data_IF_322066459070
#
_entry.id   IF_322066459070
#
_cell.length_a   1.000
_cell.length_b   1.000
_cell.length_c   1.000
_cell.angle_alpha   90.00
_cell.angle_beta   90.00
_cell.angle_gamma   90.00
#
_symmetry.space_group_name_H-M   'P 1'
#
loop_
_entity.id
_entity.type
_entity.pdbx_description
1 polymer ?
#
# COMPACT_ATOMS: atom_id res chain seq x y z
N UNK A 1 -27.06 -13.08 0.05
CA UNK A 1 -27.49 -12.63 -1.27
C UNK A 1 -26.44 -12.50 -1.71
N UNK A 2 -25.25 -12.90 -2.19
CA UNK A 2 -24.50 -12.73 -3.68
C UNK A 2 -25.30 -12.49 -4.84
N UNK A 3 -25.08 -11.58 -5.75
CA UNK A 3 -25.73 -11.90 -6.93
C UNK A 3 -24.92 -12.56 -8.17
N UNK A 4 -23.49 -13.21 -7.68
CA UNK A 4 -22.54 -13.86 -7.93
C UNK A 4 -23.49 -15.52 -8.70
N UNK A 5 -24.14 -16.09 -8.25
CA UNK A 5 -24.56 -17.30 -8.44
C UNK A 5 -25.21 -17.44 -9.66
N UNK A 6 -26.05 -16.71 -9.73
CA UNK A 6 -27.24 -16.15 -10.80
C UNK A 6 -26.93 -16.16 -12.54
N UNK A 7 -25.68 -15.19 -11.72
CA UNK A 7 -24.96 -14.36 -13.47
C UNK A 7 -23.57 -15.32 -13.93
N UNK A 8 -23.48 -16.53 -13.69
CA UNK A 8 -22.51 -17.33 -13.68
C UNK A 8 -22.69 -18.60 -13.41
N UNK A 9 -22.77 -19.63 -14.22
CA UNK A 9 -22.83 -21.22 -14.06
C UNK A 9 -21.95 -21.71 -15.46
N UNK A 10 -20.73 -21.37 -14.87
CA UNK A 10 -19.81 -21.98 -15.73
C UNK A 10 -19.47 -23.53 -14.86
N UNK A 11 -18.55 -24.42 -16.10
CA UNK A 11 -18.15 -25.98 -15.17
C UNK A 11 -17.12 -25.75 -14.10
N UNK A 12 -16.47 -24.44 -14.16
CA UNK A 12 -15.39 -24.14 -13.22
C UNK A 12 -15.78 -23.42 -12.22
N UNK A 13 -16.88 -22.80 -12.63
CA UNK A 13 -17.27 -21.67 -11.22
C UNK A 13 -17.64 -22.43 -9.77
N UNK A 14 -18.12 -23.21 -9.40
CA UNK A 14 -18.61 -24.10 -8.09
C UNK A 14 -17.03 -24.54 -7.77
N UNK A 15 -15.95 -24.49 -8.09
CA UNK A 15 -14.96 -25.21 -7.86
C UNK A 15 -14.13 -23.92 -7.11
N UNK A 16 -14.17 -22.97 -8.04
CA UNK A 16 -13.32 -21.46 -7.71
C UNK A 16 -14.13 -20.36 -7.11
N UNK A 17 -15.36 -20.73 -7.16
CA UNK A 17 -16.21 -19.09 -6.22
C UNK A 17 -16.54 -19.98 -4.86
N UNK A 18 -16.76 -20.90 -4.58
CA UNK A 18 -17.45 -21.58 -3.07
C UNK A 18 -16.95 -21.00 -2.09
N UNK A 19 -15.41 -21.18 -2.34
CA UNK A 19 -15.22 -20.69 -0.71
C UNK A 19 -14.99 -19.03 -0.84
N UNK A 20 -15.07 -18.41 -1.79
CA UNK A 20 -15.63 -16.74 -1.62
C UNK A 20 -16.89 -16.60 -1.27
N UNK A 21 -17.62 -17.56 -2.04
CA UNK A 21 -19.12 -16.95 -1.92
C UNK A 21 -19.23 -17.26 -0.41
N UNK A 22 -18.80 -18.47 0.28
CA UNK A 22 -19.06 -19.10 1.62
C UNK A 22 -17.96 -18.05 2.45
N UNK A 23 -17.24 -17.43 2.34
CA UNK A 23 -16.58 -16.52 3.11
C UNK A 23 -17.20 -15.08 3.42
N UNK A 24 -17.75 -14.77 2.12
CA UNK A 24 -18.18 -13.82 1.98
C UNK A 24 -20.04 -14.06 2.47
N UNK A 25 -20.90 -14.97 2.52
CA UNK A 25 -22.01 -15.17 3.25
C UNK A 25 -21.73 -14.89 4.63
N UNK A 26 -19.97 -15.67 5.32
CA UNK A 26 -20.11 -15.16 6.87
C UNK A 26 -19.34 -14.03 7.32
N UNK A 27 -18.88 -13.69 6.46
CA UNK A 27 -17.74 -12.04 6.43
C UNK A 27 -18.64 -10.71 5.70
N UNK A 28 -19.24 -10.50 5.41
CA UNK A 28 -19.48 -9.31 4.46
C UNK A 28 -19.78 -8.29 5.24
N UNK A 29 -20.23 -8.56 6.56
CA UNK A 29 -20.22 -7.34 7.67
C UNK A 29 -18.96 -6.60 7.94
N UNK A 30 -18.05 -7.70 7.77
CA UNK A 30 -16.74 -7.45 8.15
C UNK A 30 -16.12 -5.39 7.44
N UNK A 31 -16.36 -5.82 6.38
CA UNK A 31 -16.05 -4.96 5.25
C UNK A 31 -16.94 -3.70 5.22
N UNK A 32 -17.87 -3.64 6.41
CA UNK A 32 -18.86 -2.39 6.52
C UNK A 32 -18.12 -1.13 7.28
N UNK A 33 -17.81 -2.54 8.44
CA UNK A 33 -16.60 -1.54 9.72
C UNK A 33 -15.42 -1.26 9.45
N UNK A 34 -14.75 -2.43 8.20
CA UNK A 34 -13.34 -1.64 7.57
C UNK A 34 -12.47 -2.62 8.64
N UNK A 35 -13.01 -3.70 9.46
CA UNK A 35 -12.30 -4.70 10.02
C UNK A 35 -11.78 -6.17 9.41
N UNK A 36 -12.37 -6.28 8.65
CA UNK A 36 -11.91 -7.70 7.45
C UNK A 36 -10.49 -7.92 7.66
N UNK A 37 -9.77 -7.15 7.96
CA UNK A 37 -7.85 -7.36 7.65
C UNK A 37 -7.60 -7.62 9.40
N UNK A 38 -8.05 -7.35 10.27
CA UNK A 38 -7.70 -7.63 11.12
C UNK A 38 -8.33 -8.47 12.04
N UNK A 39 -9.62 -8.94 11.55
CA UNK A 39 -9.89 -10.24 12.40
C UNK A 39 -10.45 -11.24 11.46
N UNK A 40 -9.83 -12.72 11.31
CA UNK A 40 -9.66 -13.59 10.31
C UNK A 40 -9.66 -13.45 8.84
N UNK A 41 -8.71 -12.66 8.95
CA UNK A 41 -7.74 -12.43 7.39
C UNK A 41 -7.80 -13.62 6.04
N UNK A 42 -8.09 -14.53 6.80
CA UNK A 42 -8.23 -16.31 5.52
C UNK A 42 -9.46 -16.15 5.49
N UNK A 43 -10.64 -15.32 5.92
CA UNK A 43 -11.88 -16.32 5.45
C UNK A 43 -12.28 -14.56 5.07
N UNK A 44 -11.58 -13.70 4.56
CA UNK A 44 -11.91 -12.22 3.80
C UNK A 44 -12.94 -12.70 2.89
N UNK A 45 -14.16 -11.94 2.65
CA UNK A 45 -14.96 -12.03 1.49
C UNK A 45 -14.37 -11.68 0.22
N UNK A 46 -13.78 -10.75 -0.22
CA UNK A 46 -12.88 -10.02 -1.01
C UNK A 46 -11.64 -9.31 -0.54
N UNK A 47 -10.42 -10.21 -0.69
CA UNK A 47 -8.58 -10.04 -0.10
C UNK A 47 -8.57 -8.47 -0.57
N UNK A 48 -8.20 -8.25 -1.79
CA UNK A 48 -8.14 -6.90 -1.81
C UNK A 48 -8.48 -5.60 -0.96
N UNK A 49 -9.86 -5.94 -0.67
CA UNK A 49 -10.45 -5.27 -0.11
C UNK A 49 -9.19 -4.90 1.35
N UNK A 50 -8.72 -5.35 1.64
CA UNK A 50 -7.62 -5.56 3.12
C UNK A 50 -6.84 -3.71 3.02
N UNK A 51 -6.73 -3.38 1.81
CA UNK A 51 -5.98 -2.18 1.41
C UNK A 51 -7.04 -1.11 1.98
N UNK A 52 -7.94 -0.86 1.62
CA UNK A 52 -9.19 -0.47 2.23
C UNK A 52 -9.86 0.05 3.83
N UNK A 53 -9.54 -1.17 4.03
CA UNK A 53 -9.41 -1.69 5.33
C UNK A 53 -8.13 -1.03 6.49
N UNK A 54 -7.60 -1.15 5.85
CA UNK A 54 -6.25 -0.35 6.33
C UNK A 54 -5.98 0.87 6.47
N UNK A 55 -6.59 1.61 4.79
CA UNK A 55 -5.94 2.89 4.54
C UNK A 55 -7.43 3.62 5.66
N UNK A 56 -8.75 3.40 6.18
CA UNK A 56 -9.76 3.60 6.78
C UNK A 56 -8.94 3.84 8.23
N UNK A 57 -8.31 2.41 8.85
CA UNK A 57 -7.82 2.29 10.30
C UNK A 57 -6.77 3.13 10.61
N UNK A 58 -6.30 3.56 9.85
CA UNK A 58 -4.87 4.17 9.43
C UNK A 58 -5.48 5.95 9.65
N UNK A 59 -6.41 6.39 8.66
CA UNK A 59 -6.99 7.65 8.77
C UNK A 59 -7.58 7.35 10.39
N UNK A 60 -8.43 6.69 10.60
CA UNK A 60 -8.77 7.02 12.43
C UNK A 60 -7.21 7.27 13.40
N UNK A 61 -6.64 6.75 13.15
CA UNK A 61 -5.45 6.51 14.00
C UNK A 61 -4.74 7.93 13.80
N UNK A 62 -4.20 8.63 12.82
CA UNK A 62 -4.41 10.00 12.19
C UNK A 62 -4.59 10.84 12.64
N UNK A 63 -6.02 10.79 13.22
CA UNK A 63 -6.60 11.96 14.29
C UNK A 63 -6.06 12.06 15.75
N UNK A 64 -5.43 10.91 15.89
CA UNK A 64 -4.53 10.84 17.48
C UNK A 64 -3.27 12.72 17.28
N UNK A 65 -2.64 11.82 16.32
CA UNK A 65 -1.46 13.11 15.70
C UNK A 65 -2.13 14.70 15.30
N UNK A 66 -3.07 13.98 14.48
CA UNK A 66 -3.70 15.89 14.15
C UNK A 66 -4.63 16.30 15.06
N UNK A 67 -5.01 15.78 16.58
CA UNK A 67 -5.21 16.59 17.46
C UNK A 67 -4.34 17.12 18.39
N UNK A 68 -3.09 16.39 18.21
CA UNK A 68 -1.30 17.46 18.69
C UNK A 68 -1.47 18.44 17.73
N UNK A 69 -1.46 17.95 16.84
CA UNK A 69 -0.92 18.90 16.06
C UNK A 69 -1.73 20.25 15.78
N UNK A 70 -3.08 20.17 16.20
CA UNK A 70 -3.45 21.36 15.50
C UNK A 70 -3.36 22.39 17.13
N UNK A 71 -3.42 21.63 18.69
CA UNK A 71 -2.75 21.97 19.70
C UNK A 71 -1.65 22.86 19.61
N UNK A 72 -0.65 22.00 19.39
CA UNK A 72 1.56 22.57 19.23
C UNK A 72 1.67 21.44 18.33
N UNK A 73 1.89 22.23 16.46
CA UNK A 73 3.01 21.40 15.88
C UNK A 73 3.94 20.20 16.67
N UNK A 74 4.98 20.94 17.52
CA UNK A 74 5.54 20.13 17.58
C UNK A 74 5.36 18.50 18.30
N UNK A 75 4.28 18.84 19.02
CA UNK A 75 3.81 17.46 19.48
C UNK A 75 3.56 16.51 18.76
N UNK A 76 2.58 16.67 17.63
CA UNK A 76 1.96 16.52 16.68
C UNK A 76 2.92 15.55 15.96
N UNK A 77 4.05 16.25 15.30
CA UNK A 77 5.13 15.73 14.59
C UNK A 77 5.88 14.56 15.50
N UNK A 78 5.88 14.99 17.03
CA UNK A 78 6.72 14.55 17.63
C UNK A 78 6.12 12.89 17.83
N UNK A 79 5.14 12.87 17.82
CA UNK A 79 4.13 12.01 18.03
C UNK A 79 3.76 11.06 16.38
N UNK A 80 3.42 11.82 15.56
CA UNK A 80 3.84 11.22 14.27
C UNK A 80 5.36 10.33 14.35
N UNK A 81 6.20 11.09 14.01
CA UNK A 81 7.65 10.77 14.21
C UNK A 81 7.63 9.02 15.30
N UNK A 82 7.40 9.38 16.23
CA UNK A 82 7.52 8.06 17.26
C UNK A 82 6.32 6.76 16.81
N UNK A 83 4.98 7.17 16.16
CA UNK A 83 4.44 5.79 15.66
C UNK A 83 5.00 4.94 14.16
N UNK A 84 5.88 6.11 13.57
CA UNK A 84 6.49 6.02 12.40
C UNK A 84 7.62 4.48 12.70
N UNK A 85 8.30 4.96 13.90
CA UNK A 85 9.30 4.04 14.53
C UNK A 85 9.12 2.55 15.02
N UNK A 86 7.61 3.13 15.92
CA UNK A 86 6.76 1.90 16.20
C UNK A 86 6.73 1.34 15.45
N UNK A 87 6.13 1.62 14.65
CA UNK A 87 5.58 0.73 12.86
C UNK A 87 7.05 0.06 12.13
N UNK A 88 7.36 0.60 12.38
CA UNK A 88 9.33 0.08 11.50
C UNK A 88 9.44 -1.45 12.44
N UNK A 89 9.16 -0.91 13.68
CA UNK A 89 10.26 -2.13 14.51
C UNK A 89 9.38 -3.26 14.48
N UNK A 90 7.98 -2.80 14.93
CA UNK A 90 7.09 -4.23 14.85
C UNK A 90 6.82 -4.84 13.19
N UNK A 91 7.09 -3.87 12.16
CA UNK A 91 7.47 -4.83 11.14
C UNK A 91 8.62 -5.75 11.50
N UNK A 92 9.96 -5.05 11.94
CA UNK A 92 10.98 -5.91 12.05
C UNK A 92 11.04 -6.90 12.98
N UNK A 93 10.75 -7.11 14.22
CA UNK A 93 10.20 -8.32 14.92
C UNK A 93 9.78 -9.28 13.89
N UNK A 94 8.27 -8.83 13.68
CA UNK A 94 7.70 -9.85 12.62
C UNK A 94 8.00 -10.71 11.75
N UNK A 95 9.17 -10.20 11.04
CA UNK A 95 9.52 -10.30 9.84
C UNK A 95 10.91 -11.58 10.31
N UNK A 96 11.89 -11.08 11.35
CA UNK A 96 12.68 -12.14 12.13
C UNK A 96 11.69 -13.11 12.96
N UNK A 97 10.76 -12.95 13.19
CA UNK A 97 10.22 -14.24 14.22
C UNK A 97 9.46 -15.39 13.46
N UNK A 98 8.87 -14.45 12.16
CA UNK A 98 8.24 -15.84 11.52
C UNK A 98 8.92 -16.15 10.09
N UNK A 99 10.68 -15.59 10.14
CA UNK A 99 10.93 -16.07 8.80
C UNK A 99 10.49 -15.71 7.88
N UNK A 100 9.63 -14.37 7.87
CA UNK A 100 9.10 -14.05 6.54
C UNK A 100 9.94 -13.27 5.45
N UNK A 101 9.72 -13.45 3.99
CA UNK A 101 10.60 -12.87 2.76
C UNK A 101 10.59 -10.98 3.50
N UNK A 102 11.10 -10.11 2.51
CA UNK A 102 11.12 -9.38 2.65
C UNK A 102 10.08 -8.42 1.84
N UNK A 103 9.31 -8.73 1.10
CA UNK A 103 8.00 -8.55 0.12
C UNK A 103 7.02 -9.84 -0.16
N UNK A 104 6.17 -9.48 -1.30
CA UNK A 104 5.13 -10.25 -1.74
C UNK A 104 6.08 -11.22 -2.79
N UNK A 105 6.83 -11.99 -2.49
CA UNK A 105 7.17 -13.10 -3.56
C UNK A 105 6.17 -13.63 -4.51
N UNK A 106 5.33 -13.17 -5.70
CA UNK A 106 4.96 -14.44 -5.94
C UNK A 106 5.53 -15.20 -7.63
N UNK A 107 5.47 -15.96 -6.83
CA UNK A 107 6.07 -17.01 -7.69
C UNK A 107 5.53 -17.68 -8.32
N UNK A 108 4.22 -18.38 -8.32
CA UNK A 108 2.86 -18.90 -9.06
C UNK A 108 1.60 -18.49 -8.43
N UNK A 109 0.67 -19.22 -9.46
CA UNK A 109 -0.83 -18.43 -9.06
C UNK A 109 -1.41 -19.56 -8.10
N UNK A 110 -0.69 -20.21 -7.59
CA UNK A 110 -0.87 -20.84 -6.54
C UNK A 110 -0.72 -20.26 -5.31
N UNK A 111 0.11 -19.53 -4.87
CA UNK A 111 0.95 -18.66 -3.99
C UNK A 111 0.14 -17.61 -3.13
N UNK A 112 -1.06 -17.55 -3.75
CA UNK A 112 -2.00 -16.64 -3.06
C UNK A 112 -2.59 -16.92 -1.68
N UNK A 113 -2.40 -18.46 -1.25
CA UNK A 113 -3.92 -18.78 -0.26
C UNK A 113 -3.25 -20.15 0.20
N UNK A 114 -1.92 -20.80 -0.37
CA UNK A 114 -1.56 -22.20 0.22
C UNK A 114 -0.73 -21.52 1.57
N UNK A 115 -0.84 -22.78 2.61
CA UNK A 115 -0.12 -22.42 3.84
C UNK A 115 1.19 -22.13 3.71
N UNK A 116 2.18 -22.09 2.66
CA UNK A 116 3.76 -21.75 3.03
C UNK A 116 3.48 -20.50 3.04
N UNK A 117 4.89 -20.01 2.90
CA UNK A 117 5.50 -19.14 3.36
C UNK A 117 4.43 -17.27 3.01
N UNK A 118 4.42 -17.53 1.61
CA UNK A 118 3.80 -16.38 1.08
C UNK A 118 2.05 -16.18 1.54
N UNK A 119 1.32 -17.19 2.04
CA UNK A 119 -0.22 -17.09 2.40
C UNK A 119 0.61 -16.67 4.35
N UNK A 120 1.72 -16.40 5.13
CA UNK A 120 1.61 -15.96 6.05
C UNK A 120 2.48 -15.00 6.02
N UNK A 121 2.87 -14.54 5.13
CA UNK A 121 2.94 -12.54 4.07
C UNK A 121 1.91 -12.04 4.55
N UNK A 122 1.39 -12.41 3.87
CA UNK A 122 -0.01 -11.91 3.56
C UNK A 122 -0.99 -12.10 4.52
N UNK A 123 -1.19 -12.58 5.44
CA UNK A 123 -1.63 -12.11 6.83
C UNK A 123 -1.20 -10.89 7.29
N UNK A 124 -0.42 -10.95 8.04
CA UNK A 124 0.29 -9.91 8.44
C UNK A 124 0.73 -8.10 7.07
N UNK A 125 1.08 -9.05 5.79
CA UNK A 125 0.82 -7.85 4.76
C UNK A 125 -0.17 -6.58 5.18
N UNK A 126 -1.53 -7.45 5.48
CA UNK A 126 -2.49 -6.70 5.17
C UNK A 126 -2.78 -5.82 6.47
N UNK A 127 -2.48 -6.24 7.80
CA UNK A 127 -2.26 -5.61 8.54
C UNK A 127 -2.43 -3.87 8.52
N UNK A 128 -2.83 -2.61 9.23
CA UNK A 128 -2.37 -1.42 9.07
C UNK A 128 -1.50 -1.47 9.61
N UNK A 129 -0.51 -1.47 10.64
CA UNK A 129 0.96 -1.58 11.31
C UNK A 129 1.62 -1.51 10.46
N UNK A 130 1.32 -2.08 9.26
CA UNK A 130 2.64 -2.33 8.32
C UNK A 130 2.64 -1.19 7.37
N UNK A 131 1.68 -0.38 7.01
CA UNK A 131 1.60 0.63 6.44
C UNK A 131 1.60 1.87 6.95
N UNK A 132 1.60 2.13 8.63
CA UNK A 132 1.76 3.50 9.35
C UNK A 132 2.73 3.72 9.12
N UNK A 133 3.66 3.11 8.50
CA UNK A 133 5.31 4.55 8.64
C UNK A 133 5.07 5.24 7.55
N UNK A 134 4.30 4.64 5.92
CA UNK A 134 4.41 5.05 4.65
C UNK A 134 3.06 6.38 4.66
N UNK A 135 2.11 5.49 5.25
CA UNK A 135 1.12 6.71 5.85
C UNK A 135 1.48 8.15 6.42
N UNK A 136 2.05 7.69 7.67
CA UNK A 136 2.08 8.68 8.76
C UNK A 136 3.55 9.88 7.68
N UNK A 137 4.30 9.16 7.37
CA UNK A 137 5.34 9.80 6.44
C UNK A 137 4.35 11.12 5.49
N UNK A 138 3.86 10.41 4.72
CA UNK A 138 2.63 11.29 3.59
C UNK A 138 1.59 12.42 4.63
N UNK A 139 1.16 11.72 5.47
CA UNK A 139 0.16 12.84 6.99
C UNK A 139 1.48 13.88 7.41
N UNK A 140 2.65 13.62 7.54
CA UNK A 140 3.67 14.93 8.06
C UNK A 140 4.19 15.78 6.98
N UNK A 141 3.89 15.18 5.57
CA UNK A 141 4.58 15.59 4.18
C UNK A 141 3.27 16.48 3.96
N UNK A 142 1.82 16.46 4.20
CA UNK A 142 0.73 16.95 3.86
C UNK A 142 1.11 18.11 5.02
N UNK A 143 1.26 17.93 6.87
CA UNK A 143 1.45 19.13 6.99
C UNK A 143 2.13 20.10 6.72
N UNK A 144 3.39 19.70 6.21
CA UNK A 144 4.32 20.88 5.55
C UNK A 144 4.01 21.47 4.31
N UNK A 145 3.17 20.61 3.55
CA UNK A 145 2.32 21.64 2.05
C UNK A 145 1.75 22.04 2.65
N UNK A 146 1.21 22.87 3.67
CA UNK A 146 0.55 23.89 3.83
C UNK A 146 1.28 25.22 4.05
N UNK A 147 2.46 24.95 4.76
CA UNK A 147 3.46 25.89 4.15
C UNK A 147 4.74 26.17 3.19
N UNK A 148 4.15 25.36 2.09
CA UNK A 148 5.09 26.00 0.93
C UNK A 148 4.36 26.43 0.28
N UNK A 149 4.83 27.80 -0.12
CA UNK A 149 4.31 28.65 -1.18
C UNK A 149 4.71 28.51 -2.52
N UNK A 150 4.35 28.43 -3.55
CA UNK A 150 4.59 27.66 -5.02
C UNK A 150 5.62 28.73 -5.71
N UNK A 151 6.02 30.39 -5.27
CA UNK A 151 6.18 30.86 -5.15
C UNK A 151 8.24 31.36 -4.88
N UNK A 152 8.18 30.46 -3.58
CA UNK A 152 9.49 31.05 -3.17
C UNK A 152 10.34 29.77 -3.43
N UNK A 153 10.30 28.38 -4.13
CA UNK A 153 11.10 27.38 -4.44
C UNK A 153 11.93 28.13 -5.73
N UNK A 154 13.15 27.87 -6.26
CA UNK A 154 13.38 28.39 -7.62
C UNK A 154 14.19 27.07 -7.74
N UNK A 155 13.62 26.64 -9.01
CA UNK A 155 13.89 25.02 -9.53
C UNK A 155 15.33 25.69 -10.49
N UNK A 156 16.72 25.45 -9.89
CA UNK A 156 17.56 25.63 -11.08
C UNK A 156 18.07 23.82 -11.55
N UNK A 157 18.30 23.88 -13.06
CA UNK A 157 18.44 22.75 -13.87
C UNK A 157 19.00 21.43 -13.05
N UNK A 158 20.21 21.76 -12.27
CA UNK A 158 20.82 21.41 -11.31
C UNK A 158 20.29 20.53 -10.13
N UNK A 159 19.09 21.51 -9.41
CA UNK A 159 18.25 20.94 -8.15
C UNK A 159 17.60 20.14 -8.97
N UNK A 160 16.89 19.80 -10.05
CA UNK A 160 15.68 19.39 -10.74
C UNK A 160 16.61 17.88 -10.95
N UNK A 161 17.94 17.96 -11.77
CA UNK A 161 18.66 16.71 -12.18
C UNK A 161 18.93 16.00 -11.07
N UNK A 162 19.35 16.41 -9.89
CA UNK A 162 19.62 15.89 -8.62
C UNK A 162 18.58 15.07 -7.98
N UNK A 163 16.99 16.05 -7.86
CA UNK A 163 15.72 14.89 -7.39
C UNK A 163 15.05 14.28 -8.31
N UNK A 164 15.83 14.19 -9.32
CA UNK A 164 15.26 13.16 -10.85
C UNK A 164 16.28 11.94 -10.29
N UNK A 165 17.87 12.24 -10.43
CA UNK A 165 19.21 10.81 -10.32
C UNK A 165 18.20 10.63 -8.92
N UNK A 166 17.96 10.95 -7.52
CA UNK A 166 17.55 10.61 -6.25
C UNK A 166 15.74 9.53 -6.12
N UNK A 167 15.02 10.39 -7.43
CA UNK A 167 13.79 8.89 -7.62
C UNK A 167 14.19 8.01 -8.41
N UNK A 168 15.40 8.26 -9.51
CA UNK A 168 15.53 7.18 -10.35
C UNK A 168 16.43 5.80 -9.18
N UNK A 169 17.47 6.19 -8.18
CA UNK A 169 18.52 5.58 -7.82
C UNK A 169 17.44 4.54 -6.94
N UNK A 170 16.47 5.51 -6.03
CA UNK A 170 15.64 4.76 -5.35
C UNK A 170 14.68 3.73 -5.99
N UNK A 171 13.90 4.28 -6.85
CA UNK A 171 12.77 3.00 -7.54
C UNK A 171 13.55 2.05 -8.25
N UNK A 172 15.09 1.90 -8.67
CA UNK A 172 15.84 0.60 -9.09
C UNK A 172 16.25 0.21 -7.67
N UNK A 173 16.31 0.68 -6.32
CA UNK A 173 16.76 -0.16 -5.15
C UNK A 173 15.36 -0.92 -4.72
N UNK A 174 14.08 -0.14 -5.22
CA UNK A 174 12.85 -0.70 -4.57
C UNK A 174 12.30 -1.84 -5.73
N UNK A 175 13.41 -2.21 -6.98
CA UNK A 175 12.83 -3.00 -7.94
C UNK A 175 13.84 -4.08 -7.77
N UNK A 176 15.00 -3.80 -7.27
CA UNK A 176 16.27 -4.75 -7.38
C UNK A 176 16.36 -5.26 -5.91
N UNK A 177 15.88 -4.65 -4.51
CA UNK A 177 16.03 -5.31 -3.65
C UNK A 177 15.80 -6.67 -3.29
N UNK A 178 14.57 -7.04 -3.94
CA UNK A 178 14.37 -8.65 -4.10
C UNK A 178 14.62 -9.30 -5.06
N UNK A 179 15.29 -8.64 -5.82
CA UNK A 179 15.70 -9.91 -7.30
C UNK A 179 16.25 -11.21 -6.79
N UNK A 180 17.71 -11.10 -5.74
CA UNK A 180 18.06 -12.47 -5.63
C UNK A 180 17.11 -13.52 -4.83
N UNK A 181 16.19 -13.31 -4.06
CA UNK A 181 15.40 -13.79 -3.99
C UNK A 181 13.93 -14.42 -4.89
N UNK A 182 13.72 -14.21 -6.09
CA UNK A 182 13.16 -14.27 -7.49
C UNK A 182 13.45 -15.73 -8.19
N UNK A 183 15.12 -15.64 -7.51
CA UNK A 183 16.14 -16.72 -8.31
C UNK A 183 16.50 -17.90 -7.15
N UNK A 184 15.59 -17.64 -6.28
CA UNK A 184 15.23 -18.92 -4.86
C UNK A 184 16.74 -18.46 -4.29
N UNK A 185 17.52 -17.89 -4.30
CA UNK A 185 18.56 -17.54 -3.07
C UNK A 185 17.68 -17.79 -1.41
N UNK A 186 18.27 -18.21 -0.29
CA UNK A 186 17.74 -18.51 0.82
C UNK A 186 17.37 -16.98 0.98
N UNK A 187 16.35 -16.42 1.87
CA UNK A 187 16.01 -14.94 2.18
C UNK A 187 16.70 -15.22 4.04
N UNK A 188 17.86 -14.32 4.51
CA UNK A 188 18.24 -14.23 5.53
C UNK A 188 16.68 -12.90 6.45
N UNK A 189 16.53 -13.79 7.52
CA UNK A 189 15.18 -12.61 8.41
C UNK A 189 15.91 -11.50 8.42
N UNK A 190 17.17 -11.23 8.86
CA UNK A 190 17.69 -10.15 9.32
C UNK A 190 17.63 -8.81 8.36
N UNK A 191 18.26 -9.72 7.01
CA UNK A 191 18.28 -8.76 6.03
C UNK A 191 16.83 -8.36 5.24
N UNK A 192 15.61 -9.49 5.53
CA UNK A 192 14.95 -8.76 5.13
C UNK A 192 13.70 -8.23 6.16
N UNK A 193 13.52 -8.08 7.07
CA UNK A 193 13.53 -7.23 8.58
C UNK A 193 14.08 -5.78 7.89
N UNK A 194 15.34 -6.04 7.72
CA UNK A 194 15.99 -4.25 7.33
C UNK A 194 15.28 -3.79 5.59
N UNK A 195 15.38 -4.52 4.93
CA UNK A 195 14.67 -4.16 3.48
C UNK A 195 13.41 -3.77 3.19
N UNK A 196 12.51 -4.57 3.85
CA UNK A 196 11.07 -4.43 4.11
C UNK A 196 10.28 -3.00 4.54
N UNK A 197 10.82 -2.58 5.67
CA UNK A 197 10.81 -1.47 5.74
C UNK A 197 11.47 -0.04 5.20
N UNK A 198 12.28 -0.67 4.83
CA UNK A 198 13.11 0.20 4.24
C UNK A 198 12.33 0.25 2.57
N UNK A 199 12.27 -0.54 1.81
CA UNK A 199 11.79 -0.38 0.60
C UNK A 199 10.27 0.81 0.61
N UNK A 200 9.44 0.03 1.88
CA UNK A 200 8.16 1.42 2.30
C UNK A 200 8.91 2.95 2.43
N UNK A 201 9.50 3.25 2.98
CA UNK A 201 10.57 3.94 3.56
C UNK A 201 10.53 4.59 1.98
N UNK A 202 11.66 3.93 1.13
CA UNK A 202 12.38 4.77 -0.11
C UNK A 202 10.83 5.04 -1.13
N UNK A 203 9.71 4.33 -1.23
CA UNK A 203 8.43 4.51 -1.87
C UNK A 203 7.71 5.91 -1.73
N UNK A 204 7.89 6.10 -0.49
CA UNK A 204 7.06 7.33 0.07
C UNK A 204 7.78 8.35 -0.25
N UNK A 205 9.19 8.02 0.10
CA UNK A 205 10.31 9.38 -0.08
C UNK A 205 9.68 9.71 -1.78
N UNK A 206 9.97 8.66 -2.96
CA UNK A 206 10.15 9.06 -4.18
C UNK A 206 8.62 9.57 -4.47
N UNK A 207 7.23 9.31 -3.88
CA UNK A 207 6.30 10.34 -4.31
C UNK A 207 5.79 11.39 -3.39
N UNK A 208 6.65 11.58 -2.22
CA UNK A 208 6.55 12.83 -1.75
C UNK A 208 7.69 14.12 -2.35
N UNK A 209 8.57 13.56 -3.14
CA UNK A 209 9.65 14.80 -4.04
C UNK A 209 8.93 14.91 -4.72
N UNK A 210 7.81 13.66 -5.83
CA UNK A 210 7.46 14.09 -7.13
C UNK A 210 5.98 15.04 -7.17
N UNK A 211 5.44 14.57 -5.64
CA UNK A 211 4.40 15.80 -5.31
C UNK A 211 4.71 17.18 -4.71
N UNK A 212 6.06 17.31 -4.50
CA UNK A 212 6.55 18.52 -4.21
C UNK A 212 6.68 18.96 -5.39
N UNK A 213 7.59 18.46 -6.43
CA UNK A 213 8.02 18.98 -7.27
C UNK A 213 6.40 19.57 -8.50
N UNK A 214 5.53 18.77 -8.07
CA UNK A 214 4.26 19.70 -8.70
C UNK A 214 3.61 20.60 -8.36
N UNK A 215 3.84 20.38 -6.72
CA UNK A 215 3.37 21.98 -6.25
C UNK A 215 4.43 22.82 -6.27
N UNK A 216 5.88 22.81 -6.47
CA UNK A 216 6.55 24.04 -6.43
C UNK A 216 6.58 24.35 -7.90
N UNK A 217 6.86 23.34 -8.59
CA UNK A 217 7.12 23.79 -10.46
C UNK A 217 5.48 23.24 -11.05
N UNK A 218 4.66 23.86 -11.02
CA UNK A 218 3.52 23.58 -11.94
C UNK A 218 3.59 23.43 -13.14
N UNK A 219 5.18 24.22 -13.84
CA UNK A 219 5.34 24.32 -15.12
C UNK A 219 6.24 22.95 -15.55
N UNK A 220 6.72 22.27 -14.99
CA UNK A 220 7.07 21.31 -14.88
C UNK A 220 6.40 20.23 -15.94
N UNK A 221 7.68 19.26 -16.55
CA UNK A 221 6.80 17.87 -17.25
C UNK A 221 6.09 16.89 -16.84
N UNK A 222 6.08 17.09 -15.21
CA UNK A 222 5.38 15.95 -14.90
C UNK A 222 4.10 16.60 -14.32
N UNK A 223 4.18 17.41 -13.81
CA UNK A 223 2.76 18.24 -13.49
C UNK A 223 1.52 18.44 -14.66
N UNK A 224 2.30 18.69 -15.70
CA UNK A 224 1.64 19.02 -17.28
C UNK A 224 1.10 17.53 -17.00
N UNK A 225 1.82 16.46 -17.44
CA UNK A 225 1.20 15.32 -17.43
C UNK A 225 0.09 14.57 -16.21
N UNK A 226 0.29 14.86 -14.82
CA UNK A 226 -0.84 14.51 -13.96
C UNK A 226 -1.63 15.74 -13.98
N UNK A 227 -1.65 16.64 -14.73
CA UNK A 227 -2.56 17.52 -15.31
C UNK A 227 -3.39 17.58 -16.16
N UNK A 228 -3.40 16.38 -16.68
CA UNK A 228 -3.77 16.26 -18.26
C UNK A 228 -5.78 16.11 -18.10
N UNK A 229 -6.28 16.50 -18.77
CA UNK A 229 -7.94 16.65 -18.63
C UNK A 229 -7.89 15.06 -18.76
N UNK A 230 -7.03 14.33 -19.86
CA UNK A 230 -7.55 12.84 -19.78
C UNK A 230 -7.34 11.94 -18.71
N UNK A 231 -6.59 12.22 -17.80
CA UNK A 231 -6.42 11.42 -16.62
C UNK A 231 -8.14 11.64 -15.52
N UNK A 232 -8.81 13.02 -15.81
CA UNK A 232 -9.70 13.26 -14.81
C UNK A 232 -11.40 12.18 -15.55
N UNK A 233 -11.41 11.69 -16.28
CA UNK A 233 -12.11 10.73 -16.19
C UNK A 233 -11.85 9.59 -15.71
N UNK A 234 -10.72 9.05 -16.08
CA UNK A 234 -9.82 7.83 -15.56
C UNK A 234 -10.23 7.63 -13.85
N UNK A 235 -9.35 8.74 -13.28
CA UNK A 235 -9.75 9.21 -11.65
C UNK A 235 -10.62 9.08 -11.15
N UNK A 236 -12.23 9.21 -11.72
CA UNK A 236 -13.26 8.77 -11.57
C UNK A 236 -13.44 7.55 -10.77
N UNK A 237 -12.57 6.62 -12.16
CA UNK A 237 -13.32 5.21 -12.45
C UNK A 237 -12.26 4.14 -11.62
N UNK A 238 -10.88 4.91 -11.07
CA UNK A 238 -9.99 4.03 -10.53
C UNK A 238 -10.49 3.33 -8.89
N UNK A 239 -12.03 3.85 -8.47
CA UNK A 239 -12.11 3.42 -6.91
C UNK A 239 -13.34 2.39 -7.36
N UNK A 240 -14.16 2.28 -8.86
CA UNK A 240 -15.29 1.71 -9.19
C UNK A 240 -13.76 0.55 -9.93
N UNK A 241 -13.47 0.69 -10.30
CA UNK A 241 -12.75 -0.54 -11.21
C UNK A 241 -11.91 -1.11 -9.58
N UNK A 242 -11.12 -0.77 -9.17
CA UNK A 242 -10.81 -1.41 -8.17
C UNK A 242 -11.80 -1.89 -7.04
N UNK A 243 -12.95 -1.83 -6.51
CA UNK A 243 -13.95 -2.49 -6.11
C UNK A 243 -14.26 -3.71 -7.15
N UNK A 244 -13.97 -3.36 -8.14
CA UNK A 244 -14.52 -4.39 -9.14
C UNK A 244 -13.75 -5.67 -9.73
N UNK A 245 -12.04 -5.04 -10.17
CA UNK A 245 -11.58 -5.93 -10.85
C UNK A 245 -11.05 -7.27 -10.74
N UNK A 246 -11.11 -7.52 -9.10
CA UNK A 246 -11.00 -8.70 -8.57
C UNK A 246 -11.75 -9.98 -9.34
N UNK A 247 -13.42 -9.45 -9.36
CA UNK A 247 -13.88 -9.99 -9.77
C UNK A 247 -14.38 -10.45 -11.13
N UNK A 248 -13.44 -9.32 -12.05
CA UNK A 248 -13.09 -9.50 -13.32
C UNK A 248 -12.12 -10.20 -13.62
N UNK A 249 -11.25 -10.38 -13.18
CA UNK A 249 -9.57 -11.14 -13.35
C UNK A 249 -9.97 -12.50 -13.30
N UNK A 250 -10.99 -12.89 -12.20
CA UNK A 250 -11.21 -14.12 -11.70
C UNK A 250 -11.88 -14.89 -12.91
N UNK A 251 -13.38 -13.93 -13.25
CA UNK A 251 -14.04 -14.61 -14.82
C UNK A 251 -13.47 -14.63 -15.91
N UNK A 252 -12.22 -13.37 -16.37
CA UNK A 252 -12.04 -13.42 -17.38
C UNK A 252 -10.52 -14.41 -17.69
N UNK A 253 -9.79 -14.70 -16.45
CA UNK A 253 -9.31 -15.61 -16.48
C UNK A 253 -8.98 -17.02 -17.48
N UNK A 254 -9.88 -17.19 -17.28
CA UNK A 254 -10.86 -18.32 -17.82
C UNK A 254 -11.67 -18.12 -19.34
N UNK A 255 -11.42 -17.52 -20.61
CA UNK A 255 -11.74 -17.32 -21.55
C UNK A 255 -10.36 -17.85 -22.32
#
# INVERSE_FOLDING_TARGET
MTILPPMFDGPVWQYRMDWMIESCEKSWWKNFFYIQNLFDSDTMCEPHLWYLAADMQLHWLSLLPLIFLLKNPRRGLLLSKFLIILSIIIQMIWIVKENAPPGTIISSPGDFRVEDKSGKYLKFHDKPWNHAHIFLIGFIFGYHVRHIKSNHFHWTKWKTMMAWMTIMIAYLLCIYDTYPWIFGLPYTPIWSALISPLNGLLWAMILTIIIFICITDPQSFIAKIFSWSLFRPLSRMTFSVFLTHFLVVYIIRDT
#
